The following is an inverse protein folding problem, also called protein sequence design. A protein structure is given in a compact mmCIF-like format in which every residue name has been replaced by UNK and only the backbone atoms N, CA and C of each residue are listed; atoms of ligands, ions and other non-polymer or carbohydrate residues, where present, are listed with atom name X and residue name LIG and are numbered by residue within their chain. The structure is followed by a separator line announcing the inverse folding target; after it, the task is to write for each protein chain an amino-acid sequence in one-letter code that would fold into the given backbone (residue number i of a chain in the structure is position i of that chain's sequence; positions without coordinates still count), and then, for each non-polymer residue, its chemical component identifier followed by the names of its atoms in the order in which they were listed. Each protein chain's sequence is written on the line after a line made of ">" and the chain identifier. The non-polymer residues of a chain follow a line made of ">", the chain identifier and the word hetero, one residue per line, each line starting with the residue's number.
data_IF_764672978352
#
_entry.id   IF_764672978352
#
_cell.length_a   1.000
_cell.length_b   1.000
_cell.length_c   1.000
_cell.angle_alpha   90.00
_cell.angle_beta   90.00
_cell.angle_gamma   90.00
#
_symmetry.space_group_name_H-M   'P 1'
#
loop_
_entity.id
_entity.type
_entity.pdbx_description
1 polymer ?
#
# COMPACT_ATOMS: atom_id res chain seq x y z
N UNK A 1 -60.14 -4.65 17.12
CA UNK A 1 -59.65 -3.85 17.14
C UNK A 1 -58.14 -4.32 17.14
N UNK A 2 -57.24 -4.19 15.62
CA UNK A 2 -56.08 -4.38 15.88
C UNK A 2 -55.15 -3.51 15.98
N UNK A 3 -54.34 -3.38 17.03
CA UNK A 3 -53.81 -2.41 17.79
C UNK A 3 -51.93 -1.68 16.92
N UNK A 4 -52.06 -0.42 16.15
CA UNK A 4 -52.10 0.19 15.51
C UNK A 4 -50.37 0.43 15.47
N UNK A 5 -49.82 -0.09 16.96
CA UNK A 5 -48.18 0.00 17.11
C UNK A 5 -47.97 -1.86 16.79
N UNK A 6 -48.82 -2.41 17.25
CA UNK A 6 -48.52 -4.23 16.28
C UNK A 6 -48.22 -3.78 14.70
N UNK A 7 -49.39 -3.21 14.27
CA UNK A 7 -48.86 -3.24 12.70
C UNK A 7 -47.65 -2.11 12.08
N UNK A 8 -47.15 -1.04 12.80
CA UNK A 8 -45.75 -0.46 12.71
C UNK A 8 -44.84 -1.08 12.96
N UNK A 9 -45.06 -1.97 14.40
CA UNK A 9 -43.63 -2.48 14.54
C UNK A 9 -43.13 -3.70 13.36
N UNK A 10 -44.18 -4.30 12.73
CA UNK A 10 -44.10 -5.58 12.08
C UNK A 10 -44.01 -4.67 10.78
N UNK A 11 -43.94 -3.74 10.60
CA UNK A 11 -43.61 -2.94 9.29
C UNK A 11 -42.31 -2.00 9.23
N UNK A 12 -41.69 -2.04 10.94
CA UNK A 12 -40.39 -1.38 11.39
C UNK A 12 -39.41 -2.89 11.41
N UNK A 13 -39.65 -3.92 10.92
CA UNK A 13 -38.97 -5.33 11.48
C UNK A 13 -38.58 -5.52 9.82
N UNK A 14 -39.17 -5.18 8.80
CA UNK A 14 -38.80 -5.20 7.20
C UNK A 14 -37.33 -4.09 7.13
N UNK A 15 -36.42 -3.86 8.18
CA UNK A 15 -35.46 -3.81 7.95
C UNK A 15 -34.69 -4.55 6.81
N UNK A 16 -33.86 -4.24 5.88
CA UNK A 16 -33.40 -5.10 4.87
C UNK A 16 -32.15 -5.32 5.39
N UNK A 17 -32.10 -6.62 6.09
CA UNK A 17 -30.79 -7.23 6.93
C UNK A 17 -30.25 -7.74 5.68
N UNK A 18 -28.88 -7.46 4.78
CA UNK A 18 -28.40 -8.42 4.23
C UNK A 18 -27.98 -9.84 5.19
N UNK A 19 -29.17 -10.92 4.40
CA UNK A 19 -28.47 -12.11 4.81
C UNK A 19 -27.18 -13.20 4.67
N UNK A 20 -26.36 -12.11 4.32
CA UNK A 20 -25.05 -12.59 3.82
C UNK A 20 -24.05 -12.24 5.29
N UNK A 21 -24.31 -11.43 5.52
CA UNK A 21 -23.63 -10.89 7.11
C UNK A 21 -24.31 -10.92 8.45
N UNK A 22 -23.69 -11.28 9.34
CA UNK A 22 -23.78 -11.51 10.46
C UNK A 22 -24.00 -10.09 11.59
N UNK A 23 -24.91 -9.84 12.73
CA UNK A 23 -24.83 -8.53 13.80
C UNK A 23 -23.62 -8.40 13.86
N UNK A 24 -22.14 -8.95 13.77
CA UNK A 24 -20.64 -8.93 14.06
C UNK A 24 -20.10 -8.37 12.73
N UNK A 25 -19.99 -8.34 11.54
CA UNK A 25 -20.51 -8.59 10.28
C UNK A 25 -19.32 -8.97 9.51
N UNK A 26 -19.68 -10.30 10.14
CA UNK A 26 -18.81 -11.69 9.99
C UNK A 26 -19.78 -12.17 8.70
N UNK A 27 -18.71 -12.79 7.44
CA UNK A 27 -19.43 -13.64 6.57
C UNK A 27 -20.12 -15.83 7.34
N UNK A 28 -21.33 -15.10 6.96
CA UNK A 28 -21.80 -15.85 7.42
C UNK A 28 -21.81 -17.60 6.54
N UNK A 29 -22.15 -18.49 7.04
CA UNK A 29 -21.56 -20.16 6.63
C UNK A 29 -22.31 -20.09 5.21
N UNK A 30 -23.72 -19.50 4.71
CA UNK A 30 -24.08 -19.56 3.99
C UNK A 30 -23.43 -18.72 2.12
N UNK A 31 -22.53 -17.28 2.66
CA UNK A 31 -21.90 -16.91 2.11
C UNK A 31 -20.34 -17.31 1.97
N UNK A 32 -19.82 -18.41 2.51
CA UNK A 32 -18.26 -19.05 2.58
C UNK A 32 -18.59 -19.53 1.73
N UNK A 33 -19.90 -20.62 1.69
CA UNK A 33 -20.16 -21.91 0.62
C UNK A 33 -19.72 -21.41 -0.58
N UNK A 34 -20.74 -20.33 -0.93
CA UNK A 34 -20.81 -19.57 -2.27
C UNK A 34 -19.36 -18.84 -2.71
N UNK A 35 -18.57 -18.49 -1.93
CA UNK A 35 -17.09 -17.93 -1.97
C UNK A 35 -15.67 -19.11 -2.39
N UNK A 36 -15.86 -20.13 -1.08
CA UNK A 36 -15.08 -21.35 -1.66
C UNK A 36 -14.24 -21.56 -3.07
N UNK A 37 -15.29 -21.38 -3.97
CA UNK A 37 -14.45 -21.71 -5.42
C UNK A 37 -13.29 -20.74 -5.99
N UNK A 38 -14.05 -19.28 -4.88
CA UNK A 38 -13.16 -17.91 -5.99
C UNK A 38 -12.31 -17.37 -4.89
N UNK A 39 -11.95 -18.04 -3.86
CA UNK A 39 -11.25 -17.42 -2.89
C UNK A 39 -9.93 -18.59 -3.02
N UNK A 40 -9.65 -19.41 -3.82
CA UNK A 40 -8.49 -20.02 -4.25
C UNK A 40 -7.91 -19.45 -5.05
N UNK A 41 -8.82 -19.14 -6.30
CA UNK A 41 -8.62 -19.21 -7.61
C UNK A 41 -8.08 -17.92 -7.97
N UNK A 42 -8.97 -16.64 -7.11
CA UNK A 42 -8.60 -15.24 -7.31
C UNK A 42 -6.90 -15.15 -6.24
N UNK A 43 -6.92 -16.01 -4.93
CA UNK A 43 -5.76 -15.88 -4.42
C UNK A 43 -4.28 -16.18 -5.25
N UNK A 44 -4.74 -17.35 -6.24
CA UNK A 44 -3.92 -17.52 -6.83
C UNK A 44 -3.18 -16.71 -8.21
N UNK A 45 -4.35 -15.84 -8.52
CA UNK A 45 -4.21 -14.92 -9.70
C UNK A 45 -3.61 -13.93 -8.84
N UNK A 46 -3.74 -13.51 -7.56
CA UNK A 46 -3.28 -12.25 -7.09
C UNK A 46 -1.67 -12.79 -6.71
N UNK A 47 -1.32 -13.91 -6.45
CA UNK A 47 -0.01 -14.33 -6.16
C UNK A 47 1.15 -14.61 -7.19
N UNK A 48 0.28 -14.99 -7.93
CA UNK A 48 0.97 -14.76 -9.26
C UNK A 48 1.29 -13.82 -10.00
N UNK A 49 0.14 -12.40 -9.57
CA UNK A 49 0.76 -11.11 -10.31
C UNK A 49 2.06 -10.68 -9.12
N UNK A 50 1.71 -10.51 -7.76
CA UNK A 50 2.45 -9.94 -7.03
C UNK A 50 4.13 -10.25 -7.29
N UNK A 51 4.13 -11.86 -7.46
CA UNK A 51 5.33 -12.48 -7.66
C UNK A 51 5.87 -11.69 -8.68
N UNK A 52 5.03 -11.37 -9.89
CA UNK A 52 5.89 -11.15 -11.34
C UNK A 52 6.25 -9.87 -10.72
N UNK A 53 5.18 -9.30 -10.16
CA UNK A 53 5.81 -7.22 -9.93
C UNK A 53 6.92 -7.65 -9.31
N UNK A 54 7.42 -8.02 -8.19
CA UNK A 54 8.71 -8.27 -7.46
C UNK A 54 9.56 -9.13 -8.06
N UNK A 55 9.04 -10.01 -8.96
CA UNK A 55 10.10 -10.46 -10.01
C UNK A 55 10.55 -9.20 -10.83
N UNK A 56 10.11 -8.40 -11.30
CA UNK A 56 10.48 -7.11 -12.77
C UNK A 56 11.29 -5.90 -11.91
N UNK A 57 10.54 -5.72 -10.24
CA UNK A 57 11.41 -4.62 -9.68
C UNK A 57 12.64 -5.40 -9.04
N UNK A 58 13.16 -6.44 -8.47
CA UNK A 58 14.22 -7.02 -8.35
C UNK A 58 15.15 -7.42 -9.57
N UNK A 59 14.64 -7.88 -10.72
CA UNK A 59 15.62 -7.64 -11.73
C UNK A 59 15.93 -6.25 -12.22
N UNK A 60 15.48 -5.20 -12.03
CA UNK A 60 15.04 -4.23 -12.44
C UNK A 60 16.66 -3.57 -11.71
N UNK A 61 16.54 -3.85 -10.05
CA UNK A 61 17.65 -3.65 -9.22
C UNK A 61 19.04 -3.95 -9.62
N UNK A 62 18.63 -5.00 -9.96
CA UNK A 62 20.11 -5.97 -10.23
C UNK A 62 20.63 -5.38 -11.74
N UNK A 63 19.91 -5.26 -12.86
CA UNK A 63 20.44 -4.90 -13.78
C UNK A 63 20.66 -3.63 -14.35
N UNK A 64 20.22 -2.57 -13.11
CA UNK A 64 20.62 -1.57 -13.25
C UNK A 64 21.57 -1.04 -12.27
N UNK A 65 22.06 -1.57 -11.25
CA UNK A 65 23.15 -1.40 -10.27
C UNK A 65 24.58 -2.23 -11.07
N UNK A 66 24.36 -2.62 -12.16
CA UNK A 66 26.03 -3.13 -12.62
C UNK A 66 26.57 -2.26 -13.46
N UNK A 67 25.82 -0.89 -13.67
CA UNK A 67 26.31 0.03 -14.32
C UNK A 67 27.42 0.61 -13.85
N UNK A 68 28.99 0.53 -14.10
CA UNK A 68 30.18 1.38 -13.97
C UNK A 68 30.56 2.63 -14.84
N UNK A 69 30.25 3.26 -13.21
CA UNK A 69 30.66 4.80 -13.30
C UNK A 69 31.61 5.07 -13.11
N UNK A 70 32.86 3.78 -13.53
CA UNK A 70 34.40 4.36 -13.52
C UNK A 70 34.52 5.84 -14.25
N UNK A 71 34.03 5.75 -15.53
CA UNK A 71 34.28 6.46 -16.18
C UNK A 71 33.92 8.32 -16.13
N UNK A 72 33.13 8.62 -15.01
CA UNK A 72 32.43 9.81 -14.29
C UNK A 72 33.48 10.06 -13.35
N UNK A 73 34.43 11.51 -13.83
CA UNK A 73 34.63 12.14 -13.49
C UNK A 73 34.61 12.60 -11.98
N UNK A 74 34.20 12.44 -10.96
CA UNK A 74 33.90 13.14 -9.65
C UNK A 74 34.56 14.54 -9.40
N UNK A 75 34.19 15.40 -9.70
CA UNK A 75 34.96 17.18 -9.29
C UNK A 75 35.15 16.29 -7.53
N UNK A 76 36.54 16.90 -7.24
CA UNK A 76 36.99 16.91 -5.82
C UNK A 76 35.63 17.43 -4.61
N UNK A 77 35.38 17.16 -3.63
CA UNK A 77 34.42 17.83 -2.92
C UNK A 77 34.93 19.49 -3.02
N UNK A 78 34.46 21.08 -2.98
CA UNK A 78 34.85 21.95 -2.89
C UNK A 78 35.66 22.17 -1.44
N UNK A 79 36.63 22.74 -1.96
CA UNK A 79 37.57 23.10 -0.56
C UNK A 79 36.81 24.51 0.37
N UNK A 80 36.44 23.99 1.07
CA UNK A 80 36.12 25.05 1.89
C UNK A 80 37.14 26.29 1.58
N UNK A 81 36.56 27.77 1.08
CA UNK A 81 37.31 28.61 1.09
C UNK A 81 38.11 28.89 2.36
N UNK A 82 39.48 28.68 2.38
CA UNK A 82 40.32 29.01 3.11
C UNK A 82 40.72 30.56 3.41
N UNK A 83 40.47 30.75 4.53
CA UNK A 83 40.44 31.96 4.91
C UNK A 83 41.04 33.44 4.81
N UNK A 84 41.35 34.31 3.67
CA UNK A 84 41.74 35.07 3.04
C UNK A 84 42.92 35.94 3.97
N UNK A 85 44.48 35.48 3.88
CA UNK A 85 44.68 36.18 5.02
C UNK A 85 44.77 37.58 4.91
N UNK A 86 44.45 37.65 6.30
CA UNK A 86 44.12 39.45 6.88
C UNK A 86 45.45 40.12 6.45
N UNK A 87 45.30 41.15 5.78
CA UNK A 87 46.94 41.92 5.12
C UNK A 87 47.16 42.74 6.69
N UNK A 88 48.54 42.51 6.89
CA UNK A 88 48.66 43.18 8.09
C UNK A 88 49.42 44.61 8.37
N UNK A 89 48.36 45.10 8.92
CA UNK A 89 48.61 46.95 8.90
C UNK A 89 49.88 46.90 9.85
N UNK A 90 51.32 46.93 9.34
CA UNK A 90 51.99 47.69 9.81
C UNK A 90 52.12 49.43 10.31
N UNK A 91 52.25 49.63 11.99
CA UNK A 91 52.40 51.12 12.19
C UNK A 91 53.65 52.03 12.31
N UNK A 92 53.03 53.40 11.41
CA UNK A 92 54.25 53.98 11.31
C UNK A 92 54.93 54.43 10.06
#
# INVERSE_FOLDING_TARGET
>A
MLDAKSTLAVLGQITFRSSYYDKDYRATAALQRARRPYIVRNGVTGLLLFSFCIGVFAFTVDAVGQDDFSDVKIPAKPKEAAAAPAQQQAPR
#
